data_IF_573297608388
#
_entry.id   IF_573297608388
#
_cell.length_a   1.000
_cell.length_b   1.000
_cell.length_c   1.000
_cell.angle_alpha   90.00
_cell.angle_beta   90.00
_cell.angle_gamma   90.00
#
_symmetry.space_group_name_H-M   'P 1'
#
loop_
_entity.id
_entity.type
_entity.pdbx_description
1 polymer ?
#
# COMPACT_ATOMS: atom_id res chain seq x y z
N UNK A 1 10.90 -44.86 -37.17
CA UNK A 1 9.24 -45.04 -36.97
C UNK A 1 8.93 -44.39 -35.38
N UNK A 2 7.94 -43.62 -35.08
CA UNK A 2 7.12 -42.92 -34.05
C UNK A 2 7.95 -43.20 -32.61
N UNK A 3 8.46 -42.21 -32.17
CA UNK A 3 8.99 -41.50 -30.63
C UNK A 3 7.58 -40.82 -29.78
N UNK A 4 7.25 -41.86 -29.22
CA UNK A 4 5.66 -41.95 -28.33
C UNK A 4 5.92 -40.75 -27.60
N UNK A 5 5.75 -39.52 -27.70
CA UNK A 5 4.98 -38.53 -26.79
C UNK A 5 4.33 -39.18 -25.73
N UNK A 6 4.34 -38.70 -24.43
CA UNK A 6 3.41 -38.53 -23.33
C UNK A 6 3.83 -37.64 -22.56
N UNK A 7 2.63 -36.72 -22.70
CA UNK A 7 2.08 -35.62 -21.82
C UNK A 7 2.07 -35.49 -20.47
N UNK A 8 3.27 -34.13 -20.27
CA UNK A 8 3.32 -34.67 -18.53
C UNK A 8 2.09 -33.33 -18.47
N UNK A 9 1.28 -34.01 -17.74
CA UNK A 9 0.06 -33.07 -16.99
C UNK A 9 0.10 -31.92 -16.25
N UNK A 10 -0.51 -30.82 -16.66
CA UNK A 10 0.02 -29.35 -16.39
C UNK A 10 -0.22 -29.26 -15.21
N UNK A 11 -0.27 -29.77 -13.89
CA UNK A 11 -0.16 -29.87 -12.14
C UNK A 11 0.62 -30.01 -11.56
N UNK A 12 2.15 -30.05 -11.88
CA UNK A 12 3.51 -30.44 -11.31
C UNK A 12 4.03 -28.92 -11.25
N UNK A 13 3.75 -27.65 -10.46
CA UNK A 13 5.12 -26.86 -10.14
C UNK A 13 6.07 -27.17 -9.79
N UNK A 14 7.09 -27.20 -10.37
CA UNK A 14 8.81 -27.83 -9.50
C UNK A 14 8.47 -27.20 -8.59
N UNK A 15 8.57 -27.69 -7.51
CA UNK A 15 9.04 -27.15 -6.02
C UNK A 15 10.60 -26.69 -6.19
N UNK A 16 10.65 -25.67 -6.45
CA UNK A 16 11.88 -24.69 -6.68
C UNK A 16 12.49 -24.97 -5.18
N UNK A 17 13.94 -26.14 -5.50
CA UNK A 17 14.50 -26.42 -4.54
C UNK A 17 15.50 -25.35 -4.21
N UNK A 18 15.54 -24.15 -3.54
CA UNK A 18 16.45 -23.21 -2.81
C UNK A 18 17.71 -24.49 -2.69
N UNK A 19 19.08 -24.10 -2.74
CA UNK A 19 19.87 -24.67 -2.78
C UNK A 19 20.70 -24.75 -1.64
N UNK A 20 19.92 -24.35 -0.92
CA UNK A 20 20.52 -23.94 0.62
C UNK A 20 19.75 -25.09 1.88
N UNK A 21 18.71 -26.03 1.65
CA UNK A 21 18.46 -26.73 2.12
C UNK A 21 17.31 -26.28 3.72
N UNK A 22 16.66 -25.21 3.28
CA UNK A 22 16.21 -24.52 4.24
C UNK A 22 14.69 -24.98 4.35
N UNK A 23 14.50 -26.04 5.37
CA UNK A 23 12.75 -26.02 5.32
C UNK A 23 12.14 -25.27 5.98
N UNK A 24 11.47 -24.41 4.89
CA UNK A 24 9.84 -23.88 5.18
C UNK A 24 9.64 -22.97 3.84
N UNK A 25 8.27 -23.41 3.27
CA UNK A 25 8.31 -22.52 2.68
C UNK A 25 7.77 -21.10 3.71
N UNK A 26 8.74 -20.04 3.61
CA UNK A 26 8.29 -19.22 4.07
C UNK A 26 7.22 -18.83 3.60
N UNK A 27 6.51 -18.74 4.52
CA UNK A 27 4.84 -18.34 4.00
C UNK A 27 5.48 -16.75 4.21
N UNK A 28 5.73 -15.79 3.37
CA UNK A 28 5.58 -14.55 3.07
C UNK A 28 4.18 -14.54 3.45
N UNK A 29 4.04 -13.42 4.15
CA UNK A 29 2.92 -13.32 4.65
C UNK A 29 2.28 -12.60 3.64
N UNK A 30 0.63 -12.29 3.14
CA UNK A 30 0.36 -11.66 1.90
C UNK A 30 1.10 -10.50 1.58
N UNK A 31 1.31 -9.47 2.89
CA UNK A 31 2.35 -8.04 3.04
C UNK A 31 3.76 -8.66 2.22
N UNK A 32 4.33 -9.43 1.49
CA UNK A 32 5.13 -10.07 1.44
C UNK A 32 4.96 -10.39 -0.50
N UNK A 33 3.78 -10.34 -0.77
CA UNK A 33 3.74 -10.44 -2.60
C UNK A 33 3.88 -9.48 -2.92
N UNK A 34 4.68 -9.22 -4.46
CA UNK A 34 5.57 -7.89 -5.07
C UNK A 34 4.33 -6.77 -5.53
N UNK A 35 2.92 -7.24 -5.25
CA UNK A 35 1.72 -6.47 -6.02
C UNK A 35 1.60 -4.96 -5.12
N UNK A 36 1.87 -3.49 -5.55
CA UNK A 36 1.31 -2.51 -4.79
C UNK A 36 0.40 -2.53 -4.09
N UNK A 37 -0.29 -1.90 -3.34
CA UNK A 37 -1.75 -1.58 -3.48
C UNK A 37 -1.89 -0.44 -4.59
N UNK A 38 -3.46 -0.61 -4.67
CA UNK A 38 -4.05 0.14 -5.56
C UNK A 38 -3.64 1.83 -5.11
N UNK A 39 -3.28 2.30 -6.33
CA UNK A 39 -2.80 3.76 -5.65
C UNK A 39 -3.87 4.66 -5.52
N UNK A 40 -5.36 4.44 -5.76
CA UNK A 40 -6.24 4.75 -4.98
C UNK A 40 -6.43 4.56 -3.64
N UNK A 41 -5.85 3.21 -3.40
CA UNK A 41 -5.84 3.52 -2.04
C UNK A 41 -5.30 4.58 -0.83
N UNK A 42 -3.95 5.10 -1.22
CA UNK A 42 -3.09 5.97 -0.65
C UNK A 42 -4.22 7.35 -1.16
N UNK A 43 -4.88 7.45 -2.31
CA UNK A 43 -5.66 8.61 -2.08
C UNK A 43 -7.08 8.87 -1.10
N UNK A 44 -7.50 7.62 -0.72
CA UNK A 44 -8.72 6.96 -0.03
C UNK A 44 -7.78 7.41 1.25
N UNK A 45 -7.03 7.50 1.72
CA UNK A 45 -6.17 7.32 3.01
C UNK A 45 -5.99 8.75 3.30
N UNK A 46 -5.64 9.47 2.52
CA UNK A 46 -5.67 11.08 2.45
C UNK A 46 -6.93 11.89 2.46
N UNK A 47 -8.18 11.27 2.35
CA UNK A 47 -9.33 12.03 1.76
C UNK A 47 -10.14 11.42 3.29
N UNK A 48 -9.50 10.09 4.01
CA UNK A 48 -10.31 9.69 4.75
C UNK A 48 -10.58 11.01 6.23
N UNK A 49 -9.72 11.34 6.79
CA UNK A 49 -9.64 12.35 7.99
C UNK A 49 -10.63 13.51 7.67
N UNK A 50 -10.36 13.89 6.44
CA UNK A 50 -11.50 15.00 5.95
C UNK A 50 -12.48 14.92 6.27
N UNK A 51 -13.29 13.87 5.27
CA UNK A 51 -14.81 13.07 5.14
C UNK A 51 -15.09 13.03 6.43
N UNK A 52 -14.13 12.14 7.04
CA UNK A 52 -14.65 11.84 8.60
C UNK A 52 -15.07 13.15 9.07
N UNK A 53 -14.15 13.95 9.32
CA UNK A 53 -14.33 15.55 9.95
C UNK A 53 -15.54 16.15 9.48
N UNK A 54 -15.74 15.96 8.09
CA UNK A 54 -17.14 16.80 7.59
C UNK A 54 -18.32 15.98 8.09
N UNK A 55 -18.52 14.55 8.02
CA UNK A 55 -19.40 13.65 8.35
C UNK A 55 -20.24 13.97 9.64
N UNK A 56 -19.53 14.16 10.76
CA UNK A 56 -19.10 14.59 11.88
C UNK A 56 -19.96 15.92 12.10
N UNK A 57 -19.68 16.90 11.15
CA UNK A 57 -20.26 18.17 11.26
C UNK A 57 -21.81 18.34 11.14
N UNK A 58 -22.12 17.14 10.17
CA UNK A 58 -23.24 17.02 9.61
C UNK A 58 -24.17 16.75 10.89
N UNK A 59 -23.48 16.74 12.43
CA UNK A 59 -25.01 16.39 13.32
C UNK A 59 -25.74 17.91 13.74
N UNK A 60 -24.54 18.71 13.18
CA UNK A 60 -26.04 19.71 13.64
C UNK A 60 -26.80 19.89 12.86
N UNK A 61 -27.89 19.19 11.76
CA UNK A 61 -28.59 18.80 10.50
C UNK A 61 -29.54 17.67 10.58
N UNK A 62 -28.66 16.50 10.98
CA UNK A 62 -29.11 15.48 10.96
C UNK A 62 -29.15 14.78 12.73
N UNK A 63 -28.85 15.58 13.53
CA UNK A 63 -28.62 14.85 14.73
C UNK A 63 -27.44 14.21 15.01
N UNK A 64 -27.35 13.76 16.14
CA UNK A 64 -26.24 12.76 16.50
C UNK A 64 -26.11 11.87 15.79
N UNK A 65 -27.33 10.98 16.24
CA UNK A 65 -27.60 9.67 15.40
C UNK A 65 -26.87 9.64 13.89
N UNK A 66 -27.73 10.76 13.08
CA UNK A 66 -27.65 10.44 11.88
C UNK A 66 -26.10 10.88 11.25
N UNK A 67 -25.67 11.72 12.27
CA UNK A 67 -23.95 11.80 11.89
C UNK A 67 -23.28 10.77 12.18
N UNK A 68 -23.27 9.92 12.96
CA UNK A 68 -22.38 8.57 14.01
C UNK A 68 -23.00 7.90 12.04
N UNK A 69 -23.99 7.23 11.75
CA UNK A 69 -24.24 6.73 10.78
C UNK A 69 -23.83 6.78 9.65
N UNK A 70 -23.85 8.61 8.82
CA UNK A 70 -22.93 9.17 7.89
C UNK A 70 -21.69 8.64 8.21
N UNK A 71 -20.75 8.71 9.31
CA UNK A 71 -19.58 8.74 9.24
C UNK A 71 -19.27 7.26 9.34
N UNK A 72 -19.85 6.41 9.80
CA UNK A 72 -20.09 4.96 9.55
C UNK A 72 -19.42 4.36 7.60
N UNK A 73 -20.53 5.18 7.20
CA UNK A 73 -21.06 5.05 6.21
C UNK A 73 -20.06 5.03 5.10
N UNK A 74 -19.39 6.51 5.55
CA UNK A 74 -17.86 7.12 5.21
C UNK A 74 -16.98 6.33 5.26
N UNK A 75 -16.84 5.54 6.46
CA UNK A 75 -15.24 4.62 6.46
C UNK A 75 -15.41 3.27 5.88
N UNK A 76 -17.03 2.76 5.74
CA UNK A 76 -17.36 1.69 4.74
C UNK A 76 -16.68 2.01 3.61
N UNK A 77 -17.04 2.75 3.17
CA UNK A 77 -16.89 3.63 2.31
C UNK A 77 -15.02 3.61 1.74
N UNK A 78 -14.51 4.37 2.62
CA UNK A 78 -13.04 4.19 2.32
C UNK A 78 -12.52 2.98 2.21
N UNK A 79 -12.80 2.30 2.89
CA UNK A 79 -12.61 0.72 2.97
C UNK A 79 -13.27 -0.27 1.74
N UNK A 80 -13.98 0.17 1.11
CA UNK A 80 -14.83 -0.52 -0.16
C UNK A 80 -14.34 -0.43 -0.94
N UNK A 81 -14.56 0.75 -1.67
CA UNK A 81 -14.27 1.42 -2.60
C UNK A 81 -12.92 1.00 -3.17
N UNK A 82 -11.49 1.17 -2.63
CA UNK A 82 -10.03 0.85 -3.07
C UNK A 82 -10.21 -0.73 -3.48
N UNK A 83 -11.15 -1.54 -2.39
CA UNK A 83 -11.17 -2.82 -2.82
C UNK A 83 -12.07 -3.27 -4.11
N UNK A 84 -13.20 -2.84 -4.39
CA UNK A 84 -14.18 -3.19 -5.57
C UNK A 84 -13.19 -2.62 -6.76
N UNK A 85 -12.54 -1.08 -6.63
CA UNK A 85 -12.24 -1.10 -7.80
C UNK A 85 -10.96 -1.76 -8.41
N UNK A 86 -10.23 -2.29 -7.26
CA UNK A 86 -9.26 -3.46 -7.73
C UNK A 86 -7.55 -2.40 -8.30
N UNK A 87 -6.85 -3.02 -8.79
CA UNK A 87 -5.85 -2.01 -9.38
C UNK A 87 -5.47 -1.61 -10.80
N UNK A 88 -6.42 -0.34 -10.49
CA UNK A 88 -6.65 0.93 -11.57
C UNK A 88 -5.37 1.39 -12.08
N UNK A 89 -5.38 0.87 -13.21
CA UNK A 89 -4.47 1.97 -14.05
C UNK A 89 -3.39 2.21 -13.92
N UNK A 90 -2.42 3.09 -14.85
CA UNK A 90 -0.92 3.12 -14.19
C UNK A 90 -0.70 3.54 -12.80
N UNK A 91 -1.14 2.94 -11.59
CA UNK A 91 -0.67 3.94 -10.49
C UNK A 91 0.55 4.12 -10.56
N UNK A 92 0.51 5.91 -10.00
CA UNK A 92 1.54 6.83 -10.21
C UNK A 92 2.77 6.00 -9.74
N UNK A 93 4.00 6.10 -9.82
CA UNK A 93 5.22 5.77 -9.77
C UNK A 93 5.37 5.88 -8.10
N UNK A 94 5.14 7.04 -7.59
CA UNK A 94 4.94 7.48 -5.81
C UNK A 94 4.00 6.81 -5.20
N UNK A 95 3.06 6.63 -5.95
CA UNK A 95 1.61 6.13 -4.64
C UNK A 95 2.46 4.36 -4.65
N UNK A 96 2.99 3.57 -5.60
CA UNK A 96 3.29 2.10 -5.63
C UNK A 96 4.46 2.42 -4.48
N UNK A 97 5.40 3.19 -4.09
CA UNK A 97 6.90 3.56 -3.72
C UNK A 97 5.80 3.73 -2.17
N UNK A 98 5.27 4.55 -2.15
CA UNK A 98 4.50 4.12 -0.75
C UNK A 98 3.89 3.34 -0.31
N UNK A 99 3.38 2.49 -0.94
CA UNK A 99 2.36 1.27 -0.87
C UNK A 99 3.49 0.55 -0.06
N UNK A 100 4.50 0.08 -1.24
CA UNK A 100 5.99 -0.90 -0.89
C UNK A 100 6.79 -0.49 0.94
N UNK A 101 6.51 0.71 0.91
CA UNK A 101 7.61 1.16 1.87
C UNK A 101 6.87 0.69 3.38
N UNK A 102 5.40 1.23 3.28
CA UNK A 102 4.16 0.60 4.10
C UNK A 102 4.58 -0.77 4.74
N UNK A 103 4.32 -1.77 3.34
CA UNK A 103 4.63 -2.92 3.72
C UNK A 103 5.66 -3.40 4.36
N UNK A 104 6.68 -2.64 3.65
CA UNK A 104 8.05 -3.33 4.71
C UNK A 104 7.89 -3.07 5.72
N UNK A 105 7.64 -1.73 6.26
CA UNK A 105 7.41 -1.23 7.61
C UNK A 105 6.53 -2.28 8.38
N UNK A 106 5.67 -2.47 7.73
CA UNK A 106 4.66 -3.70 8.38
C UNK A 106 5.39 -5.09 8.48
N UNK A 107 5.84 -5.19 7.37
CA UNK A 107 6.73 -6.84 7.72
C UNK A 107 8.32 -6.36 8.76
N UNK A 108 8.36 -5.25 9.41
CA UNK A 108 9.82 -4.89 10.62
C UNK A 108 9.84 -6.20 11.43
N UNK A 109 8.98 -6.77 11.53
CA UNK A 109 9.05 -8.14 12.24
C UNK A 109 9.55 -9.17 12.24
N UNK A 110 9.95 -9.41 10.74
CA UNK A 110 10.15 -10.11 9.48
C UNK A 110 11.10 -10.13 9.04
N UNK A 111 11.77 -8.85 8.82
CA UNK A 111 13.12 -8.21 7.81
C UNK A 111 13.38 -7.27 8.41
N UNK A 112 14.57 -7.66 9.19
CA UNK A 112 15.40 -6.30 10.11
C UNK A 112 15.72 -5.11 9.18
N UNK A 113 14.17 -4.33 9.98
CA UNK A 113 14.51 -3.04 9.35
C UNK A 113 15.46 -2.03 10.35
N UNK A 114 16.04 -1.15 9.72
CA UNK A 114 16.90 -0.05 10.72
C UNK A 114 15.99 0.81 11.62
N UNK A 115 16.25 0.43 12.73
CA UNK A 115 15.56 0.58 14.18
C UNK A 115 15.30 1.86 14.36
N UNK A 116 15.84 2.90 13.76
CA UNK A 116 16.07 4.20 13.92
C UNK A 116 14.82 4.67 13.45
N UNK A 117 15.23 4.36 11.98
CA UNK A 117 13.71 4.90 10.61
C UNK A 117 12.32 4.62 11.09
N UNK A 118 12.17 3.14 11.57
CA UNK A 118 11.33 2.21 12.09
C UNK A 118 10.53 3.16 13.24
N UNK A 119 11.26 3.67 14.34
CA UNK A 119 10.74 4.31 15.16
C UNK A 119 10.38 5.93 14.72
N UNK A 120 10.81 6.69 13.91
CA UNK A 120 10.35 7.86 13.38
C UNK A 120 8.91 7.50 12.92
N UNK A 121 8.83 6.37 12.18
CA UNK A 121 7.32 6.48 10.84
C UNK A 121 6.48 5.59 12.05
N UNK A 122 6.36 5.37 13.56
CA UNK A 122 5.44 4.93 14.19
C UNK A 122 5.52 6.25 15.02
N UNK A 123 6.22 7.30 15.36
CA UNK A 123 5.80 8.56 16.07
C UNK A 123 5.43 9.14 15.21
N UNK A 124 5.64 9.06 13.92
CA UNK A 124 4.58 9.85 13.29
C UNK A 124 3.41 9.52 13.02
N UNK A 125 3.00 8.35 12.85
CA UNK A 125 1.64 7.77 12.69
C UNK A 125 1.28 8.16 14.15
N UNK A 126 2.02 8.28 15.36
CA UNK A 126 1.00 8.23 16.33
C UNK A 126 0.36 10.00 16.40
N UNK A 127 1.34 10.96 15.58
CA UNK A 127 1.02 12.04 15.67
C UNK A 127 -0.05 11.78 14.29
N UNK A 128 -0.14 11.45 13.75
CA UNK A 128 -1.37 11.24 12.82
C UNK A 128 -2.83 10.86 13.60
N UNK A 129 -2.42 9.96 14.21
CA UNK A 129 -3.57 9.24 15.05
C UNK A 129 -4.05 10.09 15.75
N UNK A 130 -3.16 11.43 16.48
CA UNK A 130 -3.91 12.23 17.81
C UNK A 130 -4.52 13.75 16.85
N UNK A 131 -3.75 13.50 15.87
CA UNK A 131 -4.48 14.85 15.06
C UNK A 131 -5.55 14.69 14.40
N UNK A 132 -5.78 13.22 14.32
CA UNK A 132 -7.33 13.02 13.84
C UNK A 132 -8.44 13.03 14.44
N UNK A 133 -7.70 12.10 15.74
CA UNK A 133 -8.83 12.55 16.61
C UNK A 133 -8.63 13.89 17.62
N UNK A 134 -8.39 14.61 17.75
CA UNK A 134 -8.34 16.28 17.72
C UNK A 134 -9.33 16.75 16.40
N UNK A 135 -9.33 16.45 15.50
CA UNK A 135 -9.87 17.22 14.16
C UNK A 135 -11.38 16.48 14.40
N UNK A 136 -11.80 15.13 14.81
CA UNK A 136 -12.95 14.43 14.64
C UNK A 136 -13.61 14.74 15.87
N UNK A 137 -13.02 15.70 16.88
CA UNK A 137 -13.70 15.59 18.70
C UNK A 137 -14.16 17.36 18.18
N UNK A 138 -13.17 18.30 17.18
CA UNK A 138 -13.83 19.34 16.50
C UNK A 138 -14.74 19.50 15.91
N UNK A 139 -14.97 18.36 14.97
CA UNK A 139 -16.38 18.32 14.44
C UNK A 139 -17.32 17.76 15.33
N UNK A 140 -17.01 16.87 16.21
CA UNK A 140 -17.97 16.38 17.01
C UNK A 140 -18.17 17.86 18.10
N UNK A 141 -17.72 18.88 18.70
CA UNK A 141 -17.85 20.30 19.56
C UNK A 141 -18.38 21.05 18.25
N UNK A 142 -18.43 20.86 16.82
CA UNK A 142 -18.83 21.88 15.59
C UNK A 142 -17.50 22.99 15.79
N UNK A 143 -16.93 22.97 16.13
CA UNK A 143 -15.85 23.77 16.81
C UNK A 143 -14.87 23.94 15.35
N UNK A 144 -15.04 24.88 14.27
CA UNK A 144 -13.84 25.17 13.17
C UNK A 144 -12.65 24.84 13.30
N UNK A 145 -11.93 25.99 14.45
CA UNK A 145 -10.86 26.12 15.08
C UNK A 145 -10.32 24.40 15.36
N UNK A 146 -10.83 23.82 16.17
CA UNK A 146 -10.58 22.73 16.65
C UNK A 146 -9.64 21.87 15.49
N UNK A 147 -11.35 21.73 14.48
CA UNK A 147 -11.16 20.65 13.67
C UNK A 147 -10.21 20.90 12.07
N UNK A 148 -10.14 22.25 12.25
CA UNK A 148 -8.81 22.66 11.12
C UNK A 148 -7.51 22.27 11.55
N UNK A 149 -6.92 22.98 13.02
CA UNK A 149 -5.81 22.48 13.51
C UNK A 149 -5.79 21.09 13.38
N UNK A 150 -6.47 19.87 14.32
CA UNK A 150 -6.29 18.46 14.39
C UNK A 150 -6.29 18.21 12.64
N UNK A 151 -7.19 18.58 11.57
CA UNK A 151 -6.76 18.23 10.15
C UNK A 151 -5.20 18.72 9.84
N UNK A 152 -4.91 19.81 10.27
CA UNK A 152 -3.67 20.05 9.66
C UNK A 152 -2.39 19.61 9.90
N UNK A 153 -2.55 19.21 11.20
CA UNK A 153 -1.46 17.92 12.11
C UNK A 153 -1.79 17.22 11.71
N UNK A 154 -2.64 16.43 11.24
CA UNK A 154 -3.12 14.58 10.89
C UNK A 154 -2.16 15.22 9.34
N UNK A 155 -2.51 15.95 8.23
CA UNK A 155 -2.17 16.25 6.69
C UNK A 155 -0.87 16.01 7.28
N UNK A 156 -0.07 17.43 8.39
CA UNK A 156 1.65 17.69 8.05
C UNK A 156 2.30 15.90 8.35
N UNK A 157 1.66 15.41 9.21
CA UNK A 157 2.31 14.10 9.76
C UNK A 157 2.16 13.18 8.52
N UNK A 158 0.98 13.37 8.00
CA UNK A 158 0.72 11.97 6.96
C UNK A 158 1.90 12.12 5.85
N UNK A 159 1.90 13.37 5.27
CA UNK A 159 2.94 13.83 4.11
C UNK A 159 4.20 13.34 4.56
N UNK A 160 4.46 13.87 5.76
CA UNK A 160 5.69 13.44 6.16
C UNK A 160 6.16 11.77 6.47
N UNK A 161 5.08 11.24 6.52
CA UNK A 161 5.22 10.13 6.77
C UNK A 161 5.55 9.25 5.26
N UNK A 162 4.57 9.62 4.50
CA UNK A 162 4.82 9.08 2.42
C UNK A 162 6.30 9.34 2.58
N UNK A 163 6.73 10.80 2.79
CA UNK A 163 8.57 11.03 2.54
C UNK A 163 9.22 9.76 3.24
N UNK A 164 8.85 9.42 4.33
CA UNK A 164 9.59 8.22 5.42
C UNK A 164 9.40 7.08 4.77
N UNK A 165 8.45 6.72 4.08
CA UNK A 165 8.22 5.50 3.60
C UNK A 165 8.43 5.02 2.56
N UNK A 166 9.05 6.25 1.62
CA UNK A 166 9.95 6.61 -0.12
C UNK A 166 10.86 6.25 0.61
N UNK A 167 11.86 7.08 1.63
CA UNK A 167 12.84 6.93 2.00
C UNK A 167 13.41 5.60 2.38
N UNK A 168 12.58 4.70 3.15
CA UNK A 168 12.66 3.40 3.38
C UNK A 168 12.63 2.54 2.42
N UNK A 169 11.77 2.75 1.14
CA UNK A 169 11.83 1.76 -0.09
C UNK A 169 13.24 1.94 -0.71
N UNK A 170 13.78 3.45 -0.79
CA UNK A 170 14.89 3.23 -1.73
C UNK A 170 16.08 2.49 -0.62
N UNK A 171 16.14 2.75 0.66
CA UNK A 171 17.36 2.02 1.55
C UNK A 171 17.17 0.86 1.26
N UNK A 172 16.08 -0.24 1.53
CA UNK A 172 15.66 -1.40 1.47
C UNK A 172 15.22 -2.21 -0.25
N UNK A 173 15.53 -1.24 -1.24
CA UNK A 173 15.67 -1.64 -2.67
C UNK A 173 16.89 -2.26 -3.06
N UNK A 174 17.67 -1.30 -2.50
CA UNK A 174 19.39 -2.13 -2.88
C UNK A 174 20.12 -2.91 -2.17
N UNK A 175 19.09 -2.53 -0.62
CA UNK A 175 20.15 -4.01 0.39
C UNK A 175 19.47 -5.47 0.15
N UNK A 176 18.12 -5.75 -0.10
CA UNK A 176 17.75 -6.96 -0.23
C UNK A 176 17.32 -7.59 -2.10
N UNK A 177 17.47 -8.56 -2.47
CA UNK A 177 17.21 -8.76 -3.77
C UNK A 177 16.01 -8.84 -4.53
N UNK A 178 14.99 -9.48 -3.33
CA UNK A 178 13.59 -10.05 -3.08
C UNK A 178 13.28 -8.58 -3.61
N UNK A 179 13.60 -7.32 -3.18
CA UNK A 179 12.33 -5.91 -3.06
C UNK A 179 13.17 -5.23 -4.98
N UNK A 180 14.04 -5.89 -5.64
CA UNK A 180 14.52 -5.33 -6.34
C UNK A 180 13.01 -5.40 -7.45
N UNK A 181 13.28 -7.03 -7.64
CA UNK A 181 12.02 -7.46 -8.47
C UNK A 181 10.27 -7.02 -8.46
N UNK A 182 9.93 -6.61 -7.01
CA UNK A 182 9.06 -5.50 -7.11
C UNK A 182 8.69 -4.47 -7.78
N UNK A 183 9.80 -3.61 -8.52
CA UNK A 183 9.30 -2.49 -9.87
C UNK A 183 9.97 -3.27 -11.07
N UNK A 184 10.50 -4.82 -10.97
CA UNK A 184 10.88 -4.77 -12.37
C UNK A 184 9.57 -5.28 -13.37
N UNK A 185 9.58 -4.36 -14.41
CA UNK A 185 8.46 -4.84 -15.47
C UNK A 185 8.58 -6.55 -15.60
N UNK A 186 7.61 -7.38 -16.30
CA UNK A 186 8.02 -8.56 -16.56
C UNK A 186 8.68 -7.86 -18.25
N UNK A 187 9.94 -8.50 -18.84
CA UNK A 187 10.10 -8.46 -20.25
C UNK A 187 9.66 -9.85 -20.37
N UNK A 188 9.24 -9.58 -21.45
CA UNK A 188 8.58 -11.01 -22.06
C UNK A 188 9.64 -11.17 -23.51
N UNK A 189 10.87 -11.43 -22.88
CA UNK A 189 11.61 -11.92 -24.12
C UNK A 189 10.92 -13.21 -25.30
N UNK A 190 9.47 -13.61 -25.15
CA UNK A 190 8.78 -14.81 -25.86
C UNK A 190 7.97 -13.85 -26.72
N UNK A 191 7.70 -12.42 -26.66
CA UNK A 191 7.32 -11.32 -28.23
C UNK A 191 7.82 -12.09 -29.23
N UNK A 192 7.11 -12.83 -30.29
CA UNK A 192 7.32 -13.04 -31.37
C UNK A 192 7.52 -11.41 -32.33
N UNK A 193 8.60 -11.14 -32.70
CA UNK A 193 8.93 -10.18 -33.79
C UNK A 193 9.91 -9.26 -33.27
N UNK A 194 11.04 -9.41 -32.96
CA UNK A 194 11.92 -8.43 -32.86
C UNK A 194 13.35 -8.96 -33.76
N UNK A 195 13.68 -10.14 -33.68
CA UNK A 195 14.81 -10.27 -34.38
C UNK A 195 14.63 -11.02 -35.87
N UNK A 196 13.82 -10.56 -36.85
CA UNK A 196 13.72 -10.72 -37.86
C UNK A 196 13.72 -9.21 -39.02
N UNK A 197 14.28 -8.46 -38.17
CA UNK A 197 14.93 -7.48 -39.39
C UNK A 197 16.13 -6.86 -39.42
N UNK A 198 17.29 -7.55 -39.27
CA UNK A 198 18.57 -7.40 -39.52
C UNK A 198 19.53 -8.61 -40.49
N UNK A 199 18.68 -9.16 -41.36
CA UNK A 199 18.61 -9.24 -42.95
C UNK A 199 17.86 -9.35 -43.96
N UNK A 200 18.37 -8.37 -44.48
CA UNK A 200 18.01 -7.70 -46.10
C UNK A 200 17.98 -6.46 -46.43
N UNK A 201 18.91 -5.34 -47.09
CA UNK A 201 19.10 -3.93 -47.13
C UNK A 201 20.26 -3.70 -47.26
#
# INVERSE_FOLDING_TARGET
MQTTQRHPSPLARPALKNANGLRAPVLLPKAATGKPAPALATFMKILAPGMLTGALWTQAWLGVWGALLLTIAVLAGVIAVPRLIGETGKATSWAKRVSFGEKIWLNRLFLPVPATDSARITTLYLVFWMGGLIALLGGFLSSPILSLTGLAVAYAAQFVSFGKLIQLYQTMKDKTPLYRFWTAVPHNDNLPGKAARSKHG
#
